data_IF_439716276055
#
_entry.id   IF_439716276055
#
_cell.length_a   1.000
_cell.length_b   1.000
_cell.length_c   1.000
_cell.angle_alpha   90.00
_cell.angle_beta   90.00
_cell.angle_gamma   90.00
#
_symmetry.space_group_name_H-M   'P 1'
#
loop_
_entity.id
_entity.type
_entity.pdbx_description
1 polymer ?
#
# COMPACT_ATOMS: atom_id res chain seq x y z
N UNK A 1 15.00 -8.65 7.68
CA UNK A 1 16.28 -8.17 7.41
C UNK A 1 15.80 -7.23 5.51
N UNK A 2 15.72 -6.29 5.29
CA UNK A 2 14.96 -5.04 4.53
C UNK A 2 15.60 -5.98 3.31
N UNK A 3 14.26 -6.03 2.46
CA UNK A 3 14.14 -5.98 0.95
C UNK A 3 13.05 -5.73 0.52
N UNK A 4 12.70 -4.82 -0.18
CA UNK A 4 11.35 -3.90 -0.54
C UNK A 4 10.31 -3.02 0.69
N UNK A 5 10.97 -2.26 1.22
CA UNK A 5 12.58 -1.35 0.80
C UNK A 5 12.19 0.12 1.34
N UNK A 6 12.20 0.75 2.18
CA UNK A 6 13.11 0.63 3.48
C UNK A 6 12.12 1.27 4.69
N UNK A 7 11.16 1.83 4.77
CA UNK A 7 10.38 2.48 5.91
C UNK A 7 9.32 1.26 5.88
N UNK A 8 8.71 0.48 6.65
CA UNK A 8 7.75 0.03 7.67
C UNK A 8 6.45 0.94 8.14
N UNK A 9 5.89 0.93 7.08
CA UNK A 9 4.37 1.87 7.62
C UNK A 9 3.56 1.12 8.29
N UNK A 10 3.02 0.03 8.09
CA UNK A 10 2.19 -0.93 9.29
C UNK A 10 1.25 -2.01 8.02
N UNK A 11 0.35 -2.55 8.66
CA UNK A 11 -0.21 -3.40 7.99
C UNK A 11 -1.55 -2.73 7.65
N UNK A 12 -1.87 -3.25 6.23
CA UNK A 12 -3.63 -2.50 5.64
C UNK A 12 -4.60 -3.35 5.49
N UNK A 13 -5.61 -3.37 5.65
CA UNK A 13 -7.19 -4.08 5.47
C UNK A 13 -7.39 -3.29 3.89
N UNK A 14 -7.27 -4.50 3.00
CA UNK A 14 -7.41 -4.03 1.56
C UNK A 14 -9.17 -3.77 1.20
N UNK A 15 -9.25 -2.26 1.04
CA UNK A 15 -10.89 -2.42 0.68
C UNK A 15 -11.39 -2.10 -0.76
N UNK A 16 -10.46 -2.21 -1.60
CA UNK A 16 -10.70 -1.89 -2.90
C UNK A 16 -9.87 -2.90 -4.01
N UNK A 17 -9.74 -3.24 -5.09
CA UNK A 17 -8.89 -3.22 -6.13
C UNK A 17 -9.17 -3.48 -7.39
N UNK A 18 -9.18 -2.14 -8.02
CA UNK A 18 -9.43 -2.17 -9.51
C UNK A 18 -8.37 -2.52 -10.65
N UNK A 19 -8.48 -3.10 -11.18
CA UNK A 19 -7.73 -3.22 -12.55
C UNK A 19 -7.95 -2.18 -13.44
N UNK A 20 -6.93 -1.25 -13.80
CA UNK A 20 -6.78 -0.22 -14.95
C UNK A 20 -5.91 -0.41 -16.27
N UNK A 21 -6.07 -1.88 -16.73
CA UNK A 21 -5.24 -2.22 -17.80
C UNK A 21 -4.08 -2.89 -17.68
N UNK A 22 -2.79 -1.97 -17.29
CA UNK A 22 -1.26 -2.44 -17.17
C UNK A 22 -1.23 -3.03 -15.11
N UNK A 23 -2.26 -2.40 -15.15
CA UNK A 23 -2.16 -2.78 -13.29
C UNK A 23 -3.55 -2.65 -12.28
N UNK A 24 -3.12 -3.14 -11.24
CA UNK A 24 -4.31 -2.87 -10.39
C UNK A 24 -3.90 -1.69 -9.01
N UNK A 25 -4.89 -0.94 -8.99
CA UNK A 25 -4.80 -0.25 -7.83
C UNK A 25 -5.34 -0.61 -6.70
N UNK A 26 -4.85 -0.47 -5.73
CA UNK A 26 -5.24 -1.57 -4.85
C UNK A 26 -5.31 0.38 -3.56
N UNK A 27 -6.82 -0.32 -2.56
CA UNK A 27 -7.00 1.22 -1.93
C UNK A 27 -6.95 -0.10 -0.58
N UNK A 28 -6.45 0.34 0.51
CA UNK A 28 -6.13 -0.31 1.74
C UNK A 28 -6.55 0.97 2.81
N UNK A 29 -7.21 0.72 4.16
CA UNK A 29 -6.84 1.07 5.52
C UNK A 29 -6.13 1.02 6.21
N UNK A 30 -5.19 1.54 6.86
CA UNK A 30 -4.35 1.09 8.06
C UNK A 30 -4.93 0.82 8.99
N UNK A 31 -4.20 -0.61 9.40
CA UNK A 31 -4.81 -1.46 10.75
C UNK A 31 -4.91 -0.71 11.98
N UNK A 32 -3.61 0.07 11.95
CA UNK A 32 -3.22 0.87 12.88
C UNK A 32 -3.99 1.97 13.09
N UNK A 33 -4.74 2.80 12.05
CA UNK A 33 -4.83 4.30 12.16
C UNK A 33 -5.92 4.38 11.31
N UNK A 34 -7.29 3.81 11.20
CA UNK A 34 -8.43 4.02 10.59
C UNK A 34 -8.77 4.89 9.74
N UNK A 35 -7.98 6.27 9.79
CA UNK A 35 -8.26 7.37 9.15
C UNK A 35 -7.06 7.93 8.01
N UNK A 36 -5.97 6.68 8.17
CA UNK A 36 -4.96 6.81 7.57
C UNK A 36 -5.35 5.64 5.87
N UNK A 37 -5.07 6.24 4.97
CA UNK A 37 -5.22 5.37 3.27
C UNK A 37 -4.25 4.93 2.72
N UNK A 38 -3.91 4.12 2.10
CA UNK A 38 -3.01 3.51 1.31
C UNK A 38 -3.53 3.52 -0.12
N UNK A 39 -2.97 4.23 -0.89
CA UNK A 39 -3.00 3.99 -2.50
C UNK A 39 -2.01 3.52 -3.00
N UNK A 40 -2.01 2.29 -3.23
CA UNK A 40 -0.88 1.48 -4.17
C UNK A 40 -0.97 1.11 -5.43
N UNK A 41 0.06 0.88 -6.71
CA UNK A 41 -0.10 0.31 -7.56
C UNK A 41 0.74 -1.02 -7.71
N UNK A 42 -0.02 -1.91 -7.71
CA UNK A 42 0.22 -3.23 -8.00
C UNK A 42 0.72 -3.90 -9.12
N UNK A 43 1.42 -4.64 -9.58
CA UNK A 43 1.62 -5.17 -10.96
C UNK A 43 0.08 -6.00 -11.36
N UNK A 44 0.16 -6.18 -12.54
CA UNK A 44 -1.48 -7.05 -13.10
C UNK A 44 -1.52 -8.41 -12.44
N UNK A 45 -0.39 -9.28 -12.72
CA UNK A 45 -0.54 -10.53 -12.42
C UNK A 45 -0.66 -10.24 -10.47
N UNK A 46 -0.66 -9.67 -9.94
CA UNK A 46 -0.64 -9.81 -8.37
C UNK A 46 -1.86 -9.89 -7.93
N UNK A 47 -1.83 -10.85 -6.82
CA UNK A 47 -3.09 -11.44 -6.63
C UNK A 47 -4.01 -10.87 -5.37
N UNK A 48 -3.90 -9.92 -5.11
CA UNK A 48 -4.06 -9.24 -3.57
C UNK A 48 -5.51 -8.59 -4.44
N UNK A 49 -6.47 -8.73 -3.17
CA UNK A 49 -8.01 -9.00 -3.26
C UNK A 49 -8.89 -7.48 -2.38
N UNK A 50 -9.87 -7.60 -2.16
CA UNK A 50 -10.45 -6.80 -1.54
C UNK A 50 -10.90 -7.63 0.03
N UNK A 51 -10.38 -7.65 0.75
CA UNK A 51 -10.46 -8.04 2.26
C UNK A 51 -9.20 -8.68 3.04
N UNK A 52 -7.84 -8.92 2.01
CA UNK A 52 -6.45 -9.16 2.06
C UNK A 52 -5.93 -8.07 3.42
N UNK A 53 -5.22 -8.85 4.29
CA UNK A 53 -4.36 -8.02 4.98
C UNK A 53 -2.58 -8.00 4.69
N UNK A 54 -2.72 -7.00 4.44
CA UNK A 54 -1.00 -6.74 3.57
C UNK A 54 -0.48 -5.76 4.33
N UNK A 55 1.45 -6.03 4.50
CA UNK A 55 2.40 -5.59 4.77
C UNK A 55 2.53 -4.29 4.07
N UNK A 56 2.37 -2.96 4.50
CA UNK A 56 2.38 -1.58 3.52
C UNK A 56 3.87 -1.13 3.84
N UNK A 57 4.80 -0.47 3.02
CA UNK A 57 6.21 -0.56 3.18
C UNK A 57 6.52 0.76 1.95
N UNK A 58 7.18 1.64 1.97
CA UNK A 58 7.86 2.65 1.10
C UNK A 58 9.66 2.66 1.17
N UNK A 59 9.74 3.33 -0.13
CA UNK A 59 11.36 3.46 -0.27
C UNK A 59 11.46 4.86 0.48
N UNK A 60 12.26 5.04 1.57
CA UNK A 60 12.50 6.36 2.61
C UNK A 60 12.90 7.72 1.06
N UNK A 61 13.43 7.05 0.54
CA UNK A 61 13.94 8.43 -1.22
C UNK A 61 12.59 8.99 -1.46
N UNK A 62 11.87 7.87 -1.31
CA UNK A 62 10.43 8.63 -2.17
C UNK A 62 9.29 9.55 -1.59
N UNK A 63 9.65 9.08 0.38
CA UNK A 63 8.54 9.83 1.40
C UNK A 63 9.41 11.34 0.91
N UNK A 64 8.45 11.68 0.76
CA UNK A 64 8.66 13.74 0.98
C UNK A 64 8.10 13.96 2.35
N UNK A 65 8.81 14.61 3.34
CA UNK A 65 8.55 15.00 4.60
C UNK A 65 7.54 16.77 4.17
N UNK A 66 6.69 16.93 4.30
CA UNK A 66 5.75 18.33 4.06
C UNK A 66 6.38 19.12 5.21
N UNK A 67 7.17 20.45 5.30
CA UNK A 67 7.43 21.23 6.36
C UNK A 67 5.84 22.19 6.27
N UNK A 68 6.18 22.31 7.56
CA UNK A 68 5.26 23.83 8.28
C UNK A 68 5.04 24.95 7.48
#
# INVERSE_FOLDING_TARGET
>A
AGAKGDVALGTAKVSDVVFQGSFKRVLATSAQDPTLQFIAKAPAPATVQAGDTVAVSCNAQDIILLAD
#
